data_IF_216420424154
#
_entry.id   IF_216420424154
#
_cell.length_a   1.000
_cell.length_b   1.000
_cell.length_c   1.000
_cell.angle_alpha   90.00
_cell.angle_beta   90.00
_cell.angle_gamma   90.00
#
_symmetry.space_group_name_H-M   'P 1'
#
loop_
_entity.id
_entity.type
_entity.pdbx_description
1 polymer ?
#
# COMPACT_ATOMS: atom_id res chain seq x y z
N UNK A 1 8.01 12.14 -7.44
CA UNK A 1 8.38 11.56 -6.47
C UNK A 1 6.93 12.10 -4.98
N UNK A 2 6.28 11.85 -4.86
CA UNK A 2 4.78 12.17 -3.95
C UNK A 2 5.40 12.38 -2.45
N UNK A 3 6.07 13.26 -2.05
CA UNK A 3 6.66 13.84 -0.95
C UNK A 3 5.39 13.53 -0.23
N UNK A 4 4.95 12.19 0.90
CA UNK A 4 3.26 12.24 1.74
C UNK A 4 4.27 12.79 2.49
N UNK A 5 3.83 14.10 2.89
CA UNK A 5 3.83 15.06 4.04
C UNK A 5 2.76 14.55 4.92
N UNK A 6 3.17 14.25 5.97
CA UNK A 6 1.89 13.87 7.32
C UNK A 6 1.21 15.06 7.63
N UNK A 7 -0.05 15.59 7.47
CA UNK A 7 -0.96 16.50 7.72
C UNK A 7 -0.61 16.75 9.52
N UNK A 8 0.12 17.61 9.80
CA UNK A 8 0.07 18.12 11.10
C UNK A 8 -1.09 19.02 11.44
N UNK A 9 -1.74 18.26 12.17
CA UNK A 9 -3.38 18.92 12.64
C UNK A 9 -3.35 19.68 13.45
N UNK A 10 -3.37 21.37 12.44
CA UNK A 10 -3.48 23.03 13.03
C UNK A 10 -4.86 22.31 14.01
N UNK A 11 -4.23 23.07 15.50
CA UNK A 11 -5.38 22.76 16.27
C UNK A 11 -6.39 24.27 15.81
N UNK A 12 -7.55 23.43 16.10
CA UNK A 12 -9.14 24.43 15.60
C UNK A 12 -8.95 25.46 16.82
N UNK A 13 -8.77 26.38 16.82
CA UNK A 13 -9.22 27.52 17.26
C UNK A 13 -10.22 27.84 18.33
N UNK A 14 -10.26 27.04 19.59
CA UNK A 14 -11.27 27.18 20.70
C UNK A 14 -11.20 28.33 21.01
N UNK A 15 -12.37 29.18 20.67
CA UNK A 15 -13.28 30.69 20.95
C UNK A 15 -13.14 30.02 22.47
N UNK A 16 -12.69 30.37 23.47
CA UNK A 16 -13.61 30.61 24.95
C UNK A 16 -13.83 32.08 24.98
N UNK A 17 -15.17 31.98 25.48
CA UNK A 17 -16.04 32.90 26.16
C UNK A 17 -15.50 33.22 27.62
N UNK A 18 -15.01 34.29 27.44
CA UNK A 18 -14.88 34.87 28.90
C UNK A 18 -15.68 35.41 29.41
N UNK A 19 -15.89 34.92 30.96
CA UNK A 19 -17.18 35.19 31.53
C UNK A 19 -16.88 34.58 32.79
N UNK A 20 -15.61 35.13 32.95
CA UNK A 20 -15.96 35.16 34.72
C UNK A 20 -14.14 36.62 34.74
N UNK A 21 -15.11 37.77 34.96
CA UNK A 21 -13.69 39.00 34.96
C UNK A 21 -13.52 38.68 36.66
N UNK A 22 -13.05 37.72 37.34
CA UNK A 22 -12.49 38.12 38.44
C UNK A 22 -10.75 38.40 38.37
N UNK A 23 -10.71 40.09 38.51
CA UNK A 23 -9.54 40.45 39.31
C UNK A 23 -8.55 39.59 40.09
N UNK A 24 -7.65 39.11 39.74
CA UNK A 24 -6.27 38.55 40.25
C UNK A 24 -5.78 39.86 40.88
N UNK A 25 -5.19 39.47 42.36
CA UNK A 25 -4.64 40.55 42.92
C UNK A 25 -3.34 39.92 42.74
N UNK A 26 -2.28 40.99 42.96
CA UNK A 26 -0.80 40.67 42.96
C UNK A 26 -0.41 39.52 43.83
N UNK A 27 -0.80 39.55 45.17
CA UNK A 27 -0.73 38.51 45.65
C UNK A 27 -1.32 36.97 45.41
N UNK A 28 -2.47 36.90 44.82
CA UNK A 28 -2.72 35.69 44.45
C UNK A 28 -1.95 34.81 43.14
N UNK A 29 -1.60 35.68 42.72
CA UNK A 29 -0.32 35.11 41.46
C UNK A 29 1.04 34.92 42.28
N UNK A 30 1.31 35.76 43.39
CA UNK A 30 2.30 35.02 44.06
C UNK A 30 2.14 33.72 45.28
N UNK A 31 1.08 33.69 45.39
CA UNK A 31 0.60 32.13 46.14
C UNK A 31 0.58 30.66 44.98
N UNK A 32 0.33 31.07 43.69
CA UNK A 32 -0.14 30.52 42.54
C UNK A 32 1.42 30.00 42.18
N UNK A 33 2.65 30.51 42.10
CA UNK A 33 4.04 30.22 41.70
C UNK A 33 4.45 29.47 42.77
N UNK A 34 4.24 29.93 44.04
CA UNK A 34 4.98 28.60 44.98
C UNK A 34 4.13 27.25 45.57
N UNK A 35 2.58 27.75 44.91
CA UNK A 35 2.83 26.08 45.09
C UNK A 35 2.99 25.10 43.49
N UNK A 36 2.89 26.08 42.69
CA UNK A 36 3.56 24.92 41.21
C UNK A 36 5.39 24.88 41.48
N UNK A 37 5.77 25.40 41.98
CA UNK A 37 7.26 25.20 42.51
C UNK A 37 7.67 23.97 43.11
N UNK A 38 6.66 23.44 44.00
CA UNK A 38 6.81 22.18 44.34
C UNK A 38 6.02 20.70 43.56
N UNK A 39 5.94 21.15 42.67
CA UNK A 39 4.84 19.67 41.88
C UNK A 39 6.42 19.43 40.46
N UNK A 40 6.20 18.51 40.71
CA UNK A 40 6.87 17.24 39.51
C UNK A 40 6.53 17.91 38.00
N UNK A 41 7.41 18.03 36.91
CA UNK A 41 6.68 17.81 35.25
C UNK A 41 6.38 16.93 34.64
N UNK A 42 6.40 15.85 35.41
CA UNK A 42 5.63 14.63 35.29
C UNK A 42 4.42 14.85 35.23
N UNK A 43 4.00 14.97 37.05
CA UNK A 43 2.44 15.67 37.48
C UNK A 43 1.98 16.73 37.13
N UNK A 44 2.56 17.28 36.42
CA UNK A 44 1.57 18.41 35.26
C UNK A 44 1.72 18.52 33.96
N UNK A 45 2.79 17.23 33.08
CA UNK A 45 2.45 16.55 31.90
C UNK A 45 1.41 15.65 32.09
N UNK A 46 1.20 14.92 33.62
CA UNK A 46 -0.22 14.04 33.30
C UNK A 46 -0.93 14.28 33.88
N UNK A 47 -1.31 16.06 34.68
CA UNK A 47 -2.46 16.51 35.15
C UNK A 47 -3.21 16.66 33.11
N UNK A 48 -2.48 17.76 32.72
CA UNK A 48 -2.66 17.96 31.18
C UNK A 48 -3.22 16.50 30.75
N UNK A 49 -2.84 15.46 30.60
CA UNK A 49 -3.28 14.29 30.09
C UNK A 49 -4.61 14.00 30.46
N UNK A 50 -4.73 14.30 31.87
CA UNK A 50 -6.15 13.59 32.36
C UNK A 50 -7.21 14.52 32.91
N UNK A 51 -6.68 15.93 32.39
CA UNK A 51 -7.69 17.28 32.30
C UNK A 51 -8.16 17.81 33.41
N UNK A 52 -7.40 17.45 34.56
CA UNK A 52 -7.82 17.93 35.81
C UNK A 52 -7.36 19.03 36.37
N UNK A 53 -7.05 19.77 35.35
CA UNK A 53 -6.49 21.30 35.15
C UNK A 53 -7.25 22.56 35.80
N UNK A 54 -8.50 21.74 34.55
CA UNK A 54 -9.41 22.99 34.83
C UNK A 54 -10.90 22.87 36.08
N UNK A 55 -10.58 22.42 37.02
CA UNK A 55 -11.25 22.28 38.25
C UNK A 55 -10.99 21.82 39.57
N UNK A 56 -10.64 22.81 40.27
CA UNK A 56 -10.40 22.31 42.08
C UNK A 56 -11.76 22.25 42.32
N UNK A 57 -11.91 20.58 41.92
CA UNK A 57 -13.01 19.87 42.85
C UNK A 57 -12.22 18.79 43.89
N UNK A 58 -12.22 19.45 44.96
CA UNK A 58 -12.16 18.43 45.85
C UNK A 58 -13.03 17.25 45.79
N UNK A 59 -12.99 16.21 45.32
CA UNK A 59 -13.89 15.22 45.07
C UNK A 59 -14.24 14.79 46.61
N UNK A 60 -15.40 15.51 47.10
CA UNK A 60 -16.20 14.95 48.03
C UNK A 60 -16.19 13.37 48.21
N UNK A 61 -15.77 12.88 48.22
CA UNK A 61 -15.74 11.31 48.44
C UNK A 61 -17.33 11.02 49.15
N UNK A 62 -18.39 10.95 48.62
CA UNK A 62 -19.88 10.42 48.76
C UNK A 62 -19.08 9.49 49.40
N UNK A 63 -19.59 8.76 50.69
CA UNK A 63 -19.44 7.49 51.17
C UNK A 63 -19.67 6.71 49.96
N UNK A 64 -18.67 5.92 49.78
CA UNK A 64 -19.34 4.24 49.02
C UNK A 64 -20.13 4.02 48.95
N UNK A 65 -21.20 3.91 48.20
CA UNK A 65 -22.50 3.27 48.18
C UNK A 65 -21.90 1.74 48.20
N UNK A 66 -23.20 0.96 49.49
CA UNK A 66 -22.81 0.02 49.92
C UNK A 66 -21.90 -0.98 49.09
N UNK A 67 -21.36 -1.76 49.43
CA UNK A 67 -20.43 -3.10 49.32
C UNK A 67 -21.39 -4.24 49.31
N UNK A 68 -21.18 -4.79 47.96
CA UNK A 68 -21.62 -6.36 47.84
C UNK A 68 -21.73 -6.77 49.18
N UNK A 69 -23.71 -7.21 49.48
CA UNK A 69 -24.06 -7.71 50.54
C UNK A 69 -23.44 -9.47 51.16
N UNK A 70 -22.64 -9.61 49.77
CA UNK A 70 -21.59 -10.96 49.86
C UNK A 70 -20.91 -11.10 48.46
N UNK A 71 -19.72 -12.22 48.56
CA UNK A 71 -18.83 -11.94 47.64
C UNK A 71 -19.14 -12.48 46.18
N UNK A 72 -20.56 -13.22 46.49
CA UNK A 72 -21.13 -13.59 45.16
C UNK A 72 -22.29 -14.01 44.73
N UNK A 73 -22.49 -12.53 45.01
CA UNK A 73 -23.62 -11.51 44.21
C UNK A 73 -23.24 -10.27 43.53
N UNK A 74 -23.89 -9.99 42.27
CA UNK A 74 -24.10 -8.71 42.14
C UNK A 74 -23.85 -7.61 42.62
N UNK A 75 -23.41 -6.40 42.43
CA UNK A 75 -23.59 -5.19 42.72
C UNK A 75 -24.65 -4.32 41.53
N UNK A 76 -25.81 -3.87 42.48
CA UNK A 76 -26.66 -2.93 42.05
C UNK A 76 -26.03 -1.64 41.68
N UNK A 77 -26.48 -1.42 40.13
CA UNK A 77 -26.39 -0.03 39.82
C UNK A 77 -27.16 1.07 39.37
N UNK A 78 -27.90 1.99 39.80
CA UNK A 78 -28.60 2.61 39.22
C UNK A 78 -28.46 2.99 37.89
N UNK A 79 -29.96 2.61 36.98
CA UNK A 79 -29.55 2.69 35.88
C UNK A 79 -29.64 4.67 35.61
N UNK A 80 -29.92 5.51 36.36
CA UNK A 80 -29.29 6.80 36.20
C UNK A 80 -28.27 7.40 36.13
N UNK A 81 -27.22 6.47 36.63
CA UNK A 81 -25.28 7.00 36.49
C UNK A 81 -25.18 6.53 34.82
N UNK A 82 -24.63 7.24 34.22
CA UNK A 82 -24.08 7.18 33.12
C UNK A 82 -22.57 6.50 32.75
N UNK A 83 -22.46 5.45 31.76
CA UNK A 83 -21.36 5.30 31.76
C UNK A 83 -20.31 6.26 31.63
N UNK A 84 -18.85 6.07 31.64
CA UNK A 84 -17.99 6.87 31.15
C UNK A 84 -17.97 6.46 29.68
N UNK A 85 -17.80 7.77 28.57
CA UNK A 85 -17.08 7.38 27.41
C UNK A 85 -15.82 6.84 27.17
N UNK A 86 -15.04 7.59 28.17
CA UNK A 86 -13.95 7.45 28.11
C UNK A 86 -13.61 5.88 28.64
N UNK A 87 -12.29 5.06 27.61
CA UNK A 87 -12.28 3.96 27.86
C UNK A 87 -10.70 4.15 28.41
N UNK A 88 -10.29 3.72 29.40
CA UNK A 88 -8.58 3.96 29.91
C UNK A 88 -8.13 3.09 28.73
N UNK A 89 -7.50 3.22 28.22
CA UNK A 89 -6.32 2.74 27.02
C UNK A 89 -5.21 2.65 27.65
N UNK A 90 -5.30 1.54 28.67
CA UNK A 90 -3.30 1.35 29.29
C UNK A 90 -2.38 0.78 28.26
N UNK A 91 -1.68 1.95 27.97
CA UNK A 91 -0.98 1.11 26.60
C UNK A 91 0.16 0.82 27.24
N UNK A 92 0.21 -1.15 26.69
CA UNK A 92 1.13 -1.85 27.40
C UNK A 92 2.02 -1.82 26.59
N UNK A 93 3.01 -2.32 26.67
CA UNK A 93 4.16 -2.60 25.60
C UNK A 93 3.97 -3.83 25.04
N UNK A 94 3.73 -4.03 23.28
CA UNK A 94 3.83 -4.74 22.94
C UNK A 94 4.66 -5.32 22.72
N UNK A 95 4.89 -6.69 22.51
CA UNK A 95 5.88 -7.44 22.16
C UNK A 95 6.05 -7.58 20.99
N UNK A 96 6.30 -6.30 20.14
CA UNK A 96 6.34 -6.78 18.60
C UNK A 96 7.53 -7.90 18.28
N UNK A 97 7.13 -8.74 17.93
CA UNK A 97 8.21 -9.89 16.89
C UNK A 97 8.88 -9.21 15.64
N UNK A 98 9.93 -9.25 15.81
CA UNK A 98 10.79 -8.81 15.10
C UNK A 98 11.66 -9.91 14.28
N UNK A 99 10.45 -10.09 12.87
CA UNK A 99 11.22 -11.32 11.87
C UNK A 99 12.20 -10.28 10.64
N UNK A 100 13.78 -10.75 10.74
CA UNK A 100 14.24 -10.07 9.86
C UNK A 100 13.70 -9.49 8.36
N UNK A 101 13.06 -10.55 8.21
CA UNK A 101 12.44 -10.84 6.72
C UNK A 101 11.51 -9.45 6.91
N UNK A 102 10.55 -9.08 7.62
CA UNK A 102 9.62 -8.03 7.81
C UNK A 102 10.32 -6.89 8.44
N UNK A 103 11.44 -6.84 8.77
CA UNK A 103 11.79 -5.60 9.61
C UNK A 103 12.22 -4.49 8.79
N UNK A 104 12.07 -3.48 9.43
CA UNK A 104 12.32 -2.18 8.84
C UNK A 104 13.93 -1.54 8.33
N UNK A 105 14.47 -2.57 9.45
CA UNK A 105 15.94 -2.04 9.16
C UNK A 105 17.03 -3.28 8.64
N UNK A 106 16.23 -4.05 7.73
CA UNK A 106 16.52 -5.28 6.66
C UNK A 106 17.06 -4.40 5.44
N UNK A 107 17.13 -3.07 5.12
CA UNK A 107 17.38 -2.39 3.57
C UNK A 107 16.07 -2.74 2.37
N UNK A 108 16.06 -2.09 1.62
CA UNK A 108 14.99 -2.01 0.51
C UNK A 108 15.42 -3.45 -0.73
N UNK A 109 14.87 -4.03 -1.03
CA UNK A 109 14.82 -4.99 -2.02
C UNK A 109 15.75 -4.09 -3.34
N UNK A 110 16.67 -4.49 -4.01
CA UNK A 110 18.01 -4.34 -5.00
C UNK A 110 17.15 -4.98 -6.20
N UNK A 111 15.79 -4.72 -7.17
CA UNK A 111 15.87 -6.03 -8.00
C UNK A 111 16.46 -5.70 -8.84
N UNK A 112 17.33 -4.99 -9.64
CA UNK A 112 18.14 -5.25 -10.15
C UNK A 112 19.31 -6.06 -9.99
N UNK A 113 20.37 -5.89 -8.56
CA UNK A 113 21.16 -6.85 -8.43
C UNK A 113 21.19 -8.26 -7.77
N UNK A 114 19.32 -8.43 -7.68
CA UNK A 114 18.81 -9.40 -7.11
C UNK A 114 18.97 -10.63 -8.53
N UNK A 115 18.54 -10.19 -9.60
CA UNK A 115 18.36 -10.43 -11.30
C UNK A 115 19.30 -10.46 -11.71
N UNK A 116 20.77 -10.26 -11.30
CA UNK A 116 21.74 -10.05 -11.83
C UNK A 116 22.72 -11.35 -11.36
N UNK A 117 22.33 -11.21 -9.73
CA UNK A 117 22.89 -13.00 -9.18
C UNK A 117 22.16 -13.73 -9.52
N UNK A 118 21.08 -14.11 -9.92
CA UNK A 118 20.07 -15.04 -10.38
C UNK A 118 20.31 -14.73 -11.44
N UNK A 119 21.09 -14.57 -12.73
CA UNK A 119 20.39 -14.24 -13.96
C UNK A 119 20.71 -15.90 -14.40
N UNK A 120 21.65 -16.85 -14.00
CA UNK A 120 21.59 -18.09 -13.78
C UNK A 120 20.75 -18.83 -13.97
N UNK A 121 19.62 -18.77 -13.43
CA UNK A 121 17.79 -19.40 -13.27
C UNK A 121 17.09 -19.08 -14.32
N UNK A 122 17.39 -18.15 -15.16
CA UNK A 122 16.75 -17.47 -16.54
C UNK A 122 17.30 -18.10 -17.87
N UNK A 123 18.50 -18.15 -17.96
CA UNK A 123 20.02 -18.57 -18.77
C UNK A 123 20.10 -20.04 -18.83
N UNK A 124 20.17 -20.83 -17.70
CA UNK A 124 20.47 -22.36 -17.33
C UNK A 124 19.13 -23.39 -17.00
N UNK A 125 19.03 -23.04 -16.13
CA UNK A 125 18.23 -23.64 -15.36
C UNK A 125 16.48 -23.81 -16.04
N UNK A 126 16.24 -22.76 -16.25
CA UNK A 126 14.48 -22.60 -16.82
C UNK A 126 14.60 -23.44 -18.11
N UNK A 127 15.46 -22.61 -18.97
CA UNK A 127 15.65 -23.68 -20.01
C UNK A 127 15.77 -25.43 -20.34
N UNK A 128 16.89 -25.86 -19.55
CA UNK A 128 17.27 -27.20 -18.87
C UNK A 128 15.66 -28.25 -18.55
N UNK A 129 15.24 -27.07 -17.39
CA UNK A 129 13.55 -27.80 -16.91
C UNK A 129 12.61 -27.87 -17.79
N UNK A 130 12.53 -26.47 -18.76
CA UNK A 130 11.66 -26.96 -19.93
C UNK A 130 11.95 -28.16 -20.77
N UNK A 131 13.33 -28.19 -21.17
CA UNK A 131 13.38 -29.28 -21.84
C UNK A 131 13.37 -31.08 -21.33
N UNK A 132 14.00 -31.32 -20.14
CA UNK A 132 13.44 -32.02 -19.39
C UNK A 132 11.53 -32.74 -19.24
N UNK A 133 11.05 -31.44 -19.03
CA UNK A 133 9.30 -31.33 -18.76
C UNK A 133 9.21 -31.85 -20.22
N UNK A 134 9.58 -31.49 -21.54
CA UNK A 134 9.50 -31.87 -22.59
C UNK A 134 9.33 -33.16 -22.68
N UNK A 135 10.56 -33.43 -22.21
CA UNK A 135 10.38 -35.42 -22.48
C UNK A 135 10.08 -36.29 -21.76
N UNK A 136 9.48 -35.74 -20.31
CA UNK A 136 8.57 -36.01 -19.67
C UNK A 136 7.19 -36.31 -19.89
N UNK A 137 6.45 -34.80 -21.05
CA UNK A 137 5.33 -35.28 -21.46
C UNK A 137 5.25 -35.80 -22.52
N UNK A 138 6.72 -36.92 -23.33
CA UNK A 138 6.78 -37.70 -24.09
C UNK A 138 6.57 -39.18 -23.54
N UNK A 139 7.34 -39.11 -22.20
CA UNK A 139 7.41 -40.89 -21.81
C UNK A 139 6.04 -40.81 -21.06
N UNK A 140 5.21 -39.92 -20.49
CA UNK A 140 3.97 -39.79 -20.09
C UNK A 140 2.77 -40.80 -20.43
N UNK A 141 2.57 -41.48 -19.82
CA UNK A 141 1.28 -42.34 -20.30
C UNK A 141 -0.03 -41.76 -19.44
N UNK A 142 0.02 -41.74 -18.23
CA UNK A 142 -0.97 -41.20 -17.53
C UNK A 142 -1.40 -39.62 -17.82
N UNK A 143 -2.95 -39.34 -17.98
CA UNK A 143 -3.48 -37.94 -18.63
C UNK A 143 -3.44 -37.45 -17.69
N UNK A 144 -3.55 -37.54 -16.01
CA UNK A 144 -3.60 -36.55 -15.37
C UNK A 144 -1.83 -36.44 -14.55
N UNK A 145 -1.38 -36.83 -15.01
CA UNK A 145 0.21 -36.55 -14.61
C UNK A 145 0.69 -35.92 -16.06
N UNK A 146 0.48 -36.37 -17.08
CA UNK A 146 0.70 -35.12 -18.27
C UNK A 146 0.21 -34.16 -18.88
N UNK A 147 -1.02 -33.63 -17.72
CA UNK A 147 -1.40 -32.86 -17.44
C UNK A 147 -0.94 -31.62 -16.48
N UNK A 148 -0.71 -31.88 -14.96
CA UNK A 148 0.68 -31.50 -14.42
C UNK A 148 2.16 -30.85 -15.18
N UNK A 149 2.51 -31.57 -15.94
CA UNK A 149 3.46 -31.53 -16.06
C UNK A 149 3.59 -30.87 -17.51
N UNK A 150 2.68 -30.44 -18.24
CA UNK A 150 2.36 -29.95 -19.35
C UNK A 150 2.26 -28.30 -18.70
N UNK A 151 1.18 -27.85 -17.20
CA UNK A 151 0.95 -27.12 -16.69
C UNK A 151 2.09 -26.16 -16.36
N UNK A 152 3.38 -27.02 -15.69
CA UNK A 152 4.61 -26.48 -15.27
C UNK A 152 4.98 -25.65 -16.18
N UNK A 153 5.15 -26.52 -17.39
CA UNK A 153 5.77 -26.28 -19.01
C UNK A 153 5.47 -24.68 -19.00
N UNK A 154 3.71 -24.29 -19.25
CA UNK A 154 2.88 -23.30 -19.45
C UNK A 154 3.79 -22.38 -18.18
N UNK A 155 3.63 -22.34 -17.05
CA UNK A 155 4.16 -21.49 -15.74
C UNK A 155 5.69 -21.11 -17.13
N UNK A 156 6.96 -21.91 -16.79
CA UNK A 156 8.05 -21.29 -17.19
C UNK A 156 7.86 -20.57 -18.62
N UNK A 157 7.78 -21.11 -19.70
CA UNK A 157 6.92 -20.55 -20.72
C UNK A 157 6.47 -18.70 -20.31
N UNK A 158 5.37 -19.00 -19.37
CA UNK A 158 4.45 -17.17 -19.35
C UNK A 158 6.24 -16.87 -18.02
N UNK A 159 6.69 -17.13 -17.43
CA UNK A 159 7.76 -16.83 -16.94
C UNK A 159 8.98 -16.47 -17.45
N UNK A 160 9.56 -16.71 -18.43
CA UNK A 160 10.21 -16.35 -20.11
C UNK A 160 9.84 -15.51 -20.40
N UNK A 161 8.80 -15.60 -20.94
CA UNK A 161 8.19 -14.44 -21.47
C UNK A 161 8.00 -12.88 -20.96
N UNK A 162 7.69 -13.43 -19.76
CA UNK A 162 7.34 -12.18 -19.06
C UNK A 162 8.41 -11.27 -18.64
N UNK A 163 9.52 -12.24 -18.43
CA UNK A 163 11.08 -11.78 -18.09
C UNK A 163 11.61 -11.29 -19.36
N UNK A 164 11.50 -11.55 -20.71
CA UNK A 164 11.88 -11.04 -21.70
C UNK A 164 11.11 -9.54 -21.75
N UNK A 165 9.45 -9.48 -21.53
CA UNK A 165 8.98 -8.58 -21.84
C UNK A 165 9.50 -7.17 -20.85
N UNK A 166 9.83 -7.42 -19.83
CA UNK A 166 10.56 -6.52 -19.04
C UNK A 166 11.94 -6.40 -18.89
N UNK A 167 12.48 -7.32 -19.83
CA UNK A 167 14.14 -7.07 -20.81
C UNK A 167 13.96 -5.54 -21.00
N UNK A 168 13.32 -6.01 -22.29
CA UNK A 168 13.09 -4.90 -23.36
C UNK A 168 12.71 -3.57 -22.95
N UNK A 169 12.05 -3.59 -22.09
CA UNK A 169 11.22 -2.29 -21.60
C UNK A 169 12.46 -1.69 -20.61
N UNK A 170 13.40 -2.04 -19.85
CA UNK A 170 14.52 -1.92 -19.38
C UNK A 170 15.46 -1.47 -20.08
N UNK A 171 15.52 -2.16 -21.52
CA UNK A 171 16.56 -1.73 -22.98
C UNK A 171 16.19 -0.46 -23.80
N UNK A 172 14.89 -0.32 -23.56
CA UNK A 172 15.02 0.77 -24.32
C UNK A 172 14.89 2.18 -23.14
N UNK A 173 14.86 1.98 -21.80
CA UNK A 173 14.66 2.89 -20.98
C UNK A 173 16.68 3.16 -20.48
N UNK A 174 16.93 2.22 -20.79
CA UNK A 174 18.72 2.20 -20.61
C UNK A 174 19.34 3.10 -21.43
N UNK A 175 18.84 2.91 -23.03
CA UNK A 175 19.11 3.35 -24.42
C UNK A 175 19.02 4.63 -24.41
N UNK A 176 17.50 5.15 -24.15
CA UNK A 176 17.61 6.77 -23.64
C UNK A 176 18.63 7.16 -22.57
N UNK A 177 18.64 6.71 -21.54
CA UNK A 177 18.88 7.31 -20.52
C UNK A 177 20.67 7.56 -20.80
N UNK A 178 21.28 6.24 -21.73
CA UNK A 178 22.69 6.96 -22.45
C UNK A 178 22.89 7.86 -23.35
N UNK A 179 21.51 8.14 -24.15
CA UNK A 179 21.84 9.21 -25.41
C UNK A 179 21.28 10.67 -24.51
N UNK A 180 20.49 10.88 -23.75
CA UNK A 180 20.42 11.68 -22.89
C UNK A 180 21.29 11.90 -21.75
N UNK A 181 22.72 11.18 -21.80
CA UNK A 181 23.47 11.54 -20.86
C UNK A 181 24.88 11.59 -21.81
N UNK A 182 24.83 11.61 -23.06
CA UNK A 182 25.58 12.27 -23.97
C UNK A 182 25.16 13.36 -24.59
N UNK A 183 23.65 14.13 -25.06
CA UNK A 183 23.00 15.13 -25.11
C UNK A 183 23.29 16.36 -24.22
N UNK A 184 23.08 15.89 -22.64
CA UNK A 184 24.09 16.68 -21.59
C UNK A 184 24.93 16.85 -21.79
N UNK A 185 26.14 15.95 -21.75
CA UNK A 185 27.44 16.30 -21.90
C UNK A 185 27.95 17.09 -22.69
N UNK A 186 26.45 17.36 -24.08
CA UNK A 186 26.93 18.53 -24.83
C UNK A 186 26.15 19.79 -24.74
N UNK A 187 25.65 19.69 -23.65
CA UNK A 187 24.85 21.23 -22.88
C UNK A 187 23.57 21.33 -23.25
N UNK A 188 23.26 20.30 -23.96
CA UNK A 188 21.62 20.02 -23.95
C UNK A 188 20.72 19.65 -22.59
N UNK A 189 19.50 20.38 -22.11
CA UNK A 189 18.82 19.74 -21.64
C UNK A 189 18.57 18.81 -21.21
N UNK A 190 18.81 17.27 -20.48
CA UNK A 190 18.23 16.36 -20.50
C UNK A 190 16.93 15.91 -20.51
N UNK A 191 15.84 15.50 -21.55
CA UNK A 191 14.84 14.57 -21.82
C UNK A 191 14.36 13.71 -20.72
N UNK A 192 13.21 13.48 -20.21
CA UNK A 192 13.26 11.86 -19.33
C UNK A 192 11.90 11.71 -20.48
N UNK A 193 11.71 10.53 -21.16
CA UNK A 193 10.82 9.95 -21.96
C UNK A 193 8.89 9.58 -20.76
N UNK A 194 8.16 9.93 -21.35
CA UNK A 194 6.82 9.96 -20.65
C UNK A 194 6.53 8.78 -20.88
N UNK A 195 5.91 7.96 -20.03
CA UNK A 195 5.24 6.56 -19.85
C UNK A 195 4.78 5.98 -21.14
N UNK A 196 3.84 7.16 -21.95
CA UNK A 196 3.14 6.77 -23.10
C UNK A 196 4.11 6.86 -24.26
N UNK A 197 5.06 7.30 -24.43
CA UNK A 197 6.53 7.38 -25.20
C UNK A 197 7.52 5.57 -24.88
N UNK A 198 7.16 5.59 -23.63
CA UNK A 198 7.93 4.11 -23.73
C UNK A 198 6.71 2.85 -24.66
N UNK A 199 5.90 3.48 -24.03
CA UNK A 199 5.08 2.16 -24.73
C UNK A 199 4.75 2.44 -26.06
N UNK A 200 5.07 3.17 -26.86
CA UNK A 200 4.96 3.79 -28.30
C UNK A 200 6.30 3.22 -29.14
N UNK A 201 7.85 3.24 -27.84
CA UNK A 201 8.66 2.71 -28.59
C UNK A 201 8.62 1.17 -28.20
N UNK A 202 8.11 0.38 -27.06
CA UNK A 202 8.03 -0.83 -27.58
C UNK A 202 6.89 -1.16 -28.00
N UNK A 203 6.32 -0.90 -28.66
CA UNK A 203 5.59 -1.36 -29.22
C UNK A 203 5.97 -1.23 -31.07
N UNK A 204 6.77 -0.22 -31.13
CA UNK A 204 7.55 -0.21 -32.56
C UNK A 204 8.59 -1.50 -32.46
N UNK A 205 9.28 -1.64 -31.63
CA UNK A 205 10.22 -2.65 -31.50
C UNK A 205 9.80 -4.30 -31.89
N UNK A 206 7.98 -4.20 -30.95
CA UNK A 206 7.39 -5.56 -31.14
C UNK A 206 6.82 -5.48 -32.51
N UNK A 207 6.46 -4.12 -33.36
CA UNK A 207 6.21 -4.46 -34.65
C UNK A 207 7.51 -4.88 -35.71
N UNK A 208 9.02 -4.44 -35.60
CA UNK A 208 9.55 -5.10 -35.87
C UNK A 208 10.43 -6.39 -35.97
N UNK A 209 9.99 -6.90 -34.68
CA UNK A 209 9.84 -8.48 -34.35
C UNK A 209 8.64 -9.36 -34.93
N UNK A 210 8.07 -8.63 -34.83
CA UNK A 210 6.71 -9.33 -36.09
C UNK A 210 7.27 -9.03 -37.68
N UNK A 211 7.28 -8.18 -37.67
CA UNK A 211 8.19 -8.44 -39.27
C UNK A 211 9.04 -8.92 -39.91
N UNK A 212 9.96 -8.99 -38.66
CA UNK A 212 11.38 -9.94 -39.22
C UNK A 212 10.68 -11.66 -39.01
N UNK A 213 9.86 -12.24 -37.74
CA UNK A 213 9.35 -13.27 -37.92
C UNK A 213 8.06 -13.77 -38.78
N UNK A 214 7.57 -12.59 -39.51
CA UNK A 214 6.57 -12.91 -40.89
C UNK A 214 5.04 -12.72 -39.95
N UNK A 215 4.92 -12.66 -38.59
CA UNK A 215 3.83 -12.57 -37.90
C UNK A 215 2.84 -11.67 -37.88
N UNK A 216 3.53 -10.18 -38.38
CA UNK A 216 3.00 -8.78 -38.85
C UNK A 216 1.40 -9.39 -39.22
N UNK A 217 0.97 -9.73 -40.46
CA UNK A 217 -0.51 -9.67 -40.94
C UNK A 217 -1.33 -10.32 -39.80
N UNK A 218 -0.82 -11.33 -39.53
CA UNK A 218 -1.68 -12.57 -38.70
C UNK A 218 -2.13 -11.04 -36.88
N UNK A 219 -1.03 -10.67 -36.97
CA UNK A 219 -1.59 -9.94 -35.62
C UNK A 219 -1.90 -8.36 -35.74
N UNK A 220 -2.21 -8.12 -37.12
CA UNK A 220 -3.27 -6.83 -37.07
C UNK A 220 -4.05 -7.58 -37.31
N UNK A 221 -4.53 -8.43 -38.19
CA UNK A 221 -5.81 -8.98 -38.57
C UNK A 221 -6.33 -9.13 -36.82
N UNK A 222 -5.48 -9.96 -36.03
CA UNK A 222 -5.87 -10.15 -34.58
C UNK A 222 -6.32 -8.97 -34.32
N UNK A 223 -5.68 -7.73 -34.39
CA UNK A 223 -5.77 -6.32 -33.69
C UNK A 223 -7.53 -5.87 -34.12
N UNK A 224 -7.00 -5.97 -35.43
CA UNK A 224 -8.29 -5.70 -36.25
C UNK A 224 -9.70 -6.40 -35.50
N UNK A 225 -9.94 -7.41 -35.20
CA UNK A 225 -10.62 -8.08 -35.21
C UNK A 225 -11.07 -7.75 -33.40
N UNK A 226 -10.41 -7.63 -32.94
CA UNK A 226 -10.27 -7.49 -31.13
C UNK A 226 -10.82 -5.97 -31.19
N UNK A 227 -10.50 -5.14 -31.77
CA UNK A 227 -10.77 -3.36 -32.18
C UNK A 227 -12.34 -3.78 -32.75
N UNK A 228 -12.75 -4.24 -33.10
CA UNK A 228 -14.12 -4.46 -33.88
C UNK A 228 -15.35 -4.96 -33.13
N UNK A 229 -14.58 -6.17 -32.49
CA UNK A 229 -15.42 -6.75 -31.46
C UNK A 229 -16.13 -5.47 -30.32
N UNK A 230 -14.30 -5.00 -29.70
CA UNK A 230 -14.81 -3.51 -29.02
C UNK A 230 -16.10 -2.59 -29.52
N UNK A 231 -16.05 -2.24 -30.56
CA UNK A 231 -16.94 -1.07 -31.25
C UNK A 231 -18.46 -1.59 -30.96
N UNK A 232 -18.66 -3.39 -31.70
CA UNK A 232 -19.86 -3.99 -31.31
C UNK A 232 -20.28 -4.18 -30.23
N UNK A 233 -19.21 -3.42 -29.09
CA UNK A 233 -20.23 -3.81 -27.82
C UNK A 233 -20.75 -2.47 -27.44
N UNK A 234 -20.92 -1.25 -28.28
CA UNK A 234 -21.33 0.00 -28.34
C UNK A 234 -22.64 0.00 -29.39
N UNK A 235 -22.65 -0.44 -30.67
CA UNK A 235 -23.63 -0.79 -31.53
C UNK A 235 -24.97 -1.09 -30.73
N UNK A 236 -26.28 -0.40 -30.54
CA UNK A 236 -26.95 -1.17 -30.56
C UNK A 236 -27.42 -2.38 -31.01
N UNK A 237 -28.19 -3.34 -30.13
CA UNK A 237 -28.43 -4.45 -31.06
C UNK A 237 -29.68 -4.04 -32.17
N UNK A 238 -29.98 -4.76 -33.28
CA UNK A 238 -31.09 -4.28 -34.02
C UNK A 238 -32.21 -5.18 -33.33
N UNK A 239 -33.18 -4.52 -33.36
CA UNK A 239 -34.62 -4.81 -32.69
C UNK A 239 -35.14 -6.10 -33.75
N UNK A 240 -35.12 -7.41 -32.48
CA UNK A 240 -36.03 -8.21 -33.88
C UNK A 240 -37.38 -7.64 -34.38
N UNK A 241 -37.12 -7.55 -35.69
CA UNK A 241 -38.53 -7.09 -36.45
C UNK A 241 -38.96 -8.43 -36.24
N UNK A 242 -40.27 -8.75 -35.93
CA UNK A 242 -41.59 -9.34 -35.82
C UNK A 242 -41.98 -9.48 -37.52
N UNK A 243 -41.23 -10.82 -37.85
CA UNK A 243 -41.82 -11.32 -39.54
C UNK A 243 -42.76 -12.47 -38.78
N UNK A 244 -44.00 -12.01 -38.99
CA UNK A 244 -45.15 -12.80 -39.11
C UNK A 244 -45.00 -14.18 -39.72
N UNK A 245 -45.26 -15.31 -38.98
CA UNK A 245 -45.30 -16.28 -39.39
C UNK A 245 -46.90 -16.64 -40.38
N UNK A 246 -46.42 -16.62 -41.44
CA UNK A 246 -47.45 -16.96 -42.60
C UNK A 246 -47.02 -18.15 -43.21
#
# INVERSE_FOLDING_TARGET
>A
MKNNEIPIATASKIRFEDSDDHELTSEDEGEIEKELADVTFEELQRARSDGSEMVYRKRNADKKGGGRANKNRPMEMSSKKPVSRFREVLQVPKKVVRDPRFESLCGTLDVDGFKKRYNFIYESTLPAEKAELKKQVKEAKDPEAKGEIKDRLSRIDRELKSAARKRTEKDILAEHKKKEREAAKKGKQPYYLKKSDVRKEKLIEKYKELKESGKLEAFIEKKRRKNASKDHRYIPYRRPTEQGNQ
#
